data_IF_439781482347
#
_entry.id   IF_439781482347
#
_cell.length_a   1.000
_cell.length_b   1.000
_cell.length_c   1.000
_cell.angle_alpha   90.00
_cell.angle_beta   90.00
_cell.angle_gamma   90.00
#
_symmetry.space_group_name_H-M   'P 1'
#
loop_
_entity.id
_entity.type
_entity.pdbx_description
1 polymer ?
#
# COMPACT_ATOMS: atom_id res chain seq x y z
N UNK A 1 -8.84 -9.66 7.89
CA UNK A 1 -7.60 -9.61 7.80
C UNK A 1 -7.32 -9.83 6.70
N UNK A 2 -8.38 -9.72 5.90
CA UNK A 2 -7.88 -9.50 4.00
C UNK A 2 -7.72 -8.21 3.92
N UNK A 3 -8.53 -7.05 4.84
CA UNK A 3 -7.42 -5.44 4.65
C UNK A 3 -5.78 -5.26 4.91
N UNK A 4 -5.69 -6.24 6.25
CA UNK A 4 -4.55 -5.96 7.04
C UNK A 4 -3.81 -6.46 6.10
N UNK A 5 -3.76 -8.09 5.47
CA UNK A 5 -3.23 -8.19 4.29
C UNK A 5 -2.37 -7.40 3.18
N UNK A 6 -3.70 -6.88 2.49
CA UNK A 6 -3.55 -6.08 1.41
C UNK A 6 -2.52 -5.16 2.10
N UNK A 7 -2.82 -4.41 3.05
CA UNK A 7 -2.07 -3.03 3.73
C UNK A 7 -0.66 -3.40 3.67
N UNK A 8 -0.19 -4.93 4.38
CA UNK A 8 1.34 -4.84 4.60
C UNK A 8 1.75 -5.77 3.23
N UNK A 9 0.66 -5.89 2.78
CA UNK A 9 1.98 -6.30 0.94
C UNK A 9 1.81 -4.52 0.43
N UNK A 10 1.18 -4.06 0.64
CA UNK A 10 1.31 -2.79 -0.18
C UNK A 10 2.48 -1.81 0.37
N UNK A 11 2.28 -2.06 1.67
CA UNK A 11 3.33 -1.32 2.93
C UNK A 11 4.93 -1.78 2.09
N UNK A 12 5.55 -3.24 2.14
CA UNK A 12 6.45 -4.09 2.10
C UNK A 12 7.09 -3.82 0.64
N UNK A 13 6.33 -3.86 -0.20
CA UNK A 13 5.96 -3.47 -1.46
C UNK A 13 6.68 -2.02 -1.90
N UNK A 14 6.17 -1.12 -1.22
CA UNK A 14 6.90 0.74 -1.16
C UNK A 14 8.36 0.88 -0.39
N UNK A 15 8.20 0.01 0.87
CA UNK A 15 9.57 0.04 1.67
C UNK A 15 11.04 -0.52 0.82
N UNK A 16 10.43 -1.83 0.08
CA UNK A 16 11.71 -2.60 -0.76
C UNK A 16 11.42 -2.42 -2.03
N UNK A 17 11.26 -1.24 -3.05
CA UNK A 17 11.61 -1.06 -4.19
C UNK A 17 12.51 -1.38 -5.19
N UNK A 18 13.66 -1.01 -4.19
CA UNK A 18 15.30 -1.60 -4.99
C UNK A 18 15.08 -3.03 -5.00
N UNK A 19 14.91 -3.88 -3.44
CA UNK A 19 15.28 -4.90 -3.62
C UNK A 19 14.62 -6.12 -4.34
N UNK A 20 13.35 -6.06 -5.30
CA UNK A 20 13.08 -7.01 -6.28
C UNK A 20 13.60 -6.60 -7.45
N UNK A 21 14.07 -5.12 -8.12
CA UNK A 21 14.77 -5.24 -9.61
C UNK A 21 16.41 -4.89 -9.40
N UNK A 22 17.18 -5.14 -8.67
CA UNK A 22 18.84 -4.99 -8.45
C UNK A 22 19.32 -6.08 -8.07
N UNK A 23 19.06 -6.96 -8.44
CA UNK A 23 19.54 -8.64 -7.95
C UNK A 23 21.03 -8.78 -8.75
N UNK A 24 21.31 -7.94 -9.46
CA UNK A 24 22.39 -8.32 -10.57
C UNK A 24 23.51 -7.27 -11.38
N UNK A 25 23.31 -6.09 -10.99
CA UNK A 25 23.55 -4.75 -11.44
C UNK A 25 23.89 -3.73 -10.83
N UNK A 26 25.09 -3.27 -10.51
CA UNK A 26 25.40 -2.28 -9.73
C UNK A 26 25.59 -1.07 -9.76
N UNK A 27 25.05 -0.63 -11.44
CA UNK A 27 25.09 0.62 -11.91
C UNK A 27 23.52 0.85 -12.46
N UNK A 28 22.50 2.04 -11.91
CA UNK A 28 21.03 1.96 -12.11
C UNK A 28 21.01 2.72 -13.38
N UNK A 29 21.29 2.65 -14.21
CA UNK A 29 21.59 3.71 -15.54
C UNK A 29 21.01 4.53 -16.60
N UNK A 30 19.78 3.97 -16.34
CA UNK A 30 18.93 4.21 -17.74
C UNK A 30 17.77 4.58 -17.11
N UNK A 31 17.25 4.22 -16.31
CA UNK A 31 15.74 4.66 -15.28
C UNK A 31 16.00 4.48 -14.10
N UNK A 32 16.71 5.39 -13.09
CA UNK A 32 16.64 5.13 -11.73
C UNK A 32 15.74 6.06 -11.31
N UNK A 33 15.90 7.10 -11.36
CA UNK A 33 14.61 8.06 -10.15
C UNK A 33 13.17 8.00 -10.66
N UNK A 34 13.49 8.28 -12.23
CA UNK A 34 12.25 8.23 -12.58
C UNK A 34 10.94 6.85 -12.73
N UNK A 35 11.71 6.06 -12.59
CA UNK A 35 11.26 4.82 -12.52
C UNK A 35 10.88 4.55 -11.20
N UNK A 36 11.38 4.61 -10.20
CA UNK A 36 11.23 4.49 -8.89
C UNK A 36 10.20 5.04 -8.32
N UNK A 37 10.17 6.61 -8.54
CA UNK A 37 8.99 7.60 -8.63
C UNK A 37 7.44 7.02 -9.14
N UNK A 38 7.48 6.39 -10.30
CA UNK A 38 6.63 5.85 -11.18
C UNK A 38 6.13 4.35 -10.63
N UNK A 39 7.24 3.65 -9.77
CA UNK A 39 6.70 2.47 -9.21
C UNK A 39 5.83 2.99 -8.08
N UNK A 40 6.90 4.02 -6.99
CA UNK A 40 6.04 4.73 -5.75
C UNK A 40 4.23 5.13 -6.07
N UNK A 41 4.94 5.76 -7.22
CA UNK A 41 3.56 6.41 -7.49
C UNK A 41 1.59 5.56 -7.59
N UNK A 42 2.70 4.28 -8.31
CA UNK A 42 1.58 2.93 -8.52
C UNK A 42 1.46 2.56 -7.68
N UNK A 43 1.96 2.20 -6.63
CA UNK A 43 1.74 1.36 -5.48
C UNK A 43 1.04 2.55 -4.34
N UNK A 44 1.36 3.44 -4.38
CA UNK A 44 0.71 4.55 -3.60
C UNK A 44 -0.82 4.39 -3.81
N UNK A 45 -1.02 4.65 -5.15
CA UNK A 45 -2.31 4.64 -5.52
C UNK A 45 -2.97 3.29 -5.20
N UNK A 46 -2.52 2.03 -5.11
CA UNK A 46 -2.70 1.05 -5.01
C UNK A 46 -3.56 1.06 -3.62
N UNK A 47 -2.44 1.78 -2.77
CA UNK A 47 -2.66 2.23 -1.00
C UNK A 47 -3.88 2.74 -0.82
N UNK A 48 -4.27 4.36 -1.94
CA UNK A 48 -5.49 4.76 -1.65
C UNK A 48 -6.15 4.05 -2.20
N UNK A 49 -6.68 3.26 -3.11
CA UNK A 49 -7.66 1.90 -3.84
C UNK A 49 -7.94 1.12 -2.12
N UNK A 50 -7.03 0.61 -1.72
CA UNK A 50 -7.10 -0.53 -0.50
C UNK A 50 -8.04 0.13 0.68
N UNK A 51 -7.62 1.75 0.97
CA UNK A 51 -8.08 2.50 2.22
C UNK A 51 -9.68 2.76 1.96
N UNK A 52 -10.02 3.57 0.26
CA UNK A 52 -11.22 3.72 0.02
C UNK A 52 -11.79 1.92 0.05
N UNK A 53 -11.75 1.11 -0.55
CA UNK A 53 -11.87 -0.06 -0.18
C UNK A 53 -12.23 0.07 1.35
N UNK A 54 -11.80 -0.25 2.20
CA UNK A 54 -11.93 -0.41 3.46
C UNK A 54 -12.62 0.86 4.27
N UNK A 55 -13.35 1.76 3.81
CA UNK A 55 -13.64 2.53 3.99
C UNK A 55 -14.83 2.49 3.37
N UNK A 56 -15.34 1.59 2.29
CA UNK A 56 -16.74 1.47 1.60
C UNK A 56 -16.85 -0.04 2.92
N UNK A 57 -15.90 -0.74 3.37
CA UNK A 57 -16.88 -2.15 3.93
C UNK A 57 -16.74 -1.34 5.28
N UNK A 58 -16.81 -0.05 5.69
CA UNK A 58 -17.01 0.21 7.37
C UNK A 58 -15.58 -0.64 8.32
N UNK A 59 -14.40 -0.85 7.68
CA UNK A 59 -13.52 -1.47 8.03
C UNK A 59 -13.05 -1.04 9.32
N UNK A 60 -13.05 -1.60 10.65
CA UNK A 60 -12.58 -0.85 11.93
C UNK A 60 -13.57 0.04 12.60
N UNK A 61 -15.24 -0.02 12.08
CA UNK A 61 -15.80 0.68 13.11
C UNK A 61 -15.80 -0.40 14.04
N UNK A 62 -16.10 0.36 15.77
CA UNK A 62 -16.85 -0.68 16.58
C UNK A 62 -18.26 -1.28 16.35
N UNK A 63 -18.92 -2.28 16.27
CA UNK A 63 -20.07 -3.00 16.29
C UNK A 63 -20.83 -2.10 17.13
N UNK A 64 -20.60 -1.20 18.16
CA UNK A 64 -21.57 -0.67 19.14
C UNK A 64 -21.75 0.79 18.44
N UNK A 65 -22.86 1.39 17.55
CA UNK A 65 -23.12 2.50 17.36
C UNK A 65 -24.26 2.41 17.46
N UNK A 66 -25.04 1.46 17.58
CA UNK A 66 -26.79 1.23 18.36
C UNK A 66 -26.78 1.30 19.51
N UNK A 67 -25.93 2.01 20.52
CA UNK A 67 -26.17 1.65 21.69
C UNK A 67 -25.96 3.01 22.90
N UNK A 68 -26.27 4.00 22.16
CA UNK A 68 -26.10 5.43 23.21
C UNK A 68 -27.73 5.99 23.48
N UNK A 69 -28.24 5.15 24.25
CA UNK A 69 -29.66 5.54 24.49
C UNK A 69 -29.42 4.96 26.18
N UNK A 70 -28.70 5.45 27.37
CA UNK A 70 -28.73 5.67 28.68
C UNK A 70 -28.04 7.01 29.24
#
# INVERSE_FOLDING_TARGET
MVIWTLLLVGLAAMEFPGVFFFKDRATPEIFGLPFIYGYNLLWWAYMCAVMLYAYLVHWGRPATAEGGAR
#
